data_IF_090165330454
#
_entry.id   IF_090165330454
#
_cell.length_a   1.000
_cell.length_b   1.000
_cell.length_c   1.000
_cell.angle_alpha   90.00
_cell.angle_beta   90.00
_cell.angle_gamma   90.00
#
_symmetry.space_group_name_H-M   'P 1'
#
loop_
_entity.id
_entity.type
_entity.pdbx_description
1 polymer ?
#
# COMPACT_ATOMS: atom_id res chain seq x y z
N UNK A 1 37.28 -5.35 1.85
CA UNK A 1 36.54 -4.92 2.53
C UNK A 1 36.09 -6.23 3.82
N UNK A 2 36.47 -5.54 5.15
CA UNK A 2 36.40 -6.47 6.33
C UNK A 2 35.13 -7.22 6.67
N UNK A 3 34.61 -8.37 6.02
CA UNK A 3 33.50 -9.02 6.48
C UNK A 3 32.61 -8.82 8.14
N UNK A 4 33.81 -8.72 8.99
CA UNK A 4 33.53 -8.32 10.49
C UNK A 4 33.14 -7.27 10.36
N UNK A 5 33.58 -5.71 9.98
CA UNK A 5 32.57 -4.41 9.84
C UNK A 5 31.46 -4.73 9.31
N UNK A 6 31.11 -5.39 8.32
CA UNK A 6 29.61 -5.56 7.58
C UNK A 6 28.94 -6.20 8.79
N UNK A 7 29.41 -7.08 9.74
CA UNK A 7 28.36 -8.38 10.12
C UNK A 7 28.05 -7.22 11.43
N UNK A 8 28.63 -6.39 12.00
CA UNK A 8 28.44 -4.96 13.41
C UNK A 8 27.83 -4.20 12.64
N UNK A 9 28.34 -3.63 11.50
CA UNK A 9 26.89 -2.49 10.67
C UNK A 9 25.51 -3.53 10.32
N UNK A 10 25.73 -4.72 9.79
CA UNK A 10 24.22 -4.92 9.91
C UNK A 10 23.32 -5.28 11.40
N UNK A 11 24.53 -6.19 12.14
CA UNK A 11 23.41 -5.98 13.14
C UNK A 11 23.09 -4.42 13.95
N UNK A 12 23.60 -3.50 13.89
CA UNK A 12 23.55 -2.18 14.48
C UNK A 12 21.87 -1.57 13.57
N UNK A 13 22.18 -2.34 12.56
CA UNK A 13 21.14 -1.86 11.18
C UNK A 13 19.47 -2.09 12.03
N UNK A 14 19.97 -3.53 12.08
CA UNK A 14 18.37 -4.68 12.15
C UNK A 14 18.15 -4.65 14.02
N UNK A 15 18.54 -3.93 14.76
CA UNK A 15 18.95 -4.14 16.16
C UNK A 15 16.78 -2.93 16.40
N UNK A 16 16.99 -2.52 15.73
CA UNK A 16 15.72 -1.80 16.06
C UNK A 16 14.88 -2.16 15.47
N UNK A 17 14.84 -2.67 14.12
CA UNK A 17 13.67 -3.78 13.23
C UNK A 17 13.18 -4.66 14.65
N UNK A 18 14.20 -5.37 14.59
CA UNK A 18 13.62 -6.48 15.81
C UNK A 18 13.15 -6.19 17.26
N UNK A 19 13.74 -5.04 17.66
CA UNK A 19 12.74 -4.54 18.35
C UNK A 19 11.53 -4.10 17.78
N UNK A 20 11.39 -3.38 17.10
CA UNK A 20 10.16 -3.30 16.79
C UNK A 20 9.17 -4.34 16.70
N UNK A 21 9.58 -5.69 16.49
CA UNK A 21 8.51 -6.47 15.99
C UNK A 21 8.42 -7.54 14.66
N UNK A 22 9.44 -6.46 13.48
CA UNK A 22 10.15 -7.59 12.38
C UNK A 22 11.30 -8.50 12.51
N UNK A 23 10.81 -9.87 11.66
CA UNK A 23 11.54 -10.83 11.52
C UNK A 23 12.85 -9.67 10.98
N UNK A 24 13.77 -10.50 10.79
CA UNK A 24 14.88 -10.52 10.37
C UNK A 24 15.14 -10.04 8.78
N UNK A 25 14.52 -11.29 8.37
CA UNK A 25 14.11 -11.32 6.78
C UNK A 25 13.14 -10.28 6.20
N UNK A 26 11.89 -9.64 6.76
CA UNK A 26 11.29 -8.75 6.62
C UNK A 26 11.97 -7.18 7.11
N UNK A 27 12.71 -6.57 7.78
CA UNK A 27 13.34 -5.69 8.14
C UNK A 27 14.75 -5.44 7.01
N UNK A 28 15.12 -6.83 6.42
CA UNK A 28 16.19 -6.69 5.38
C UNK A 28 15.25 -6.33 3.88
N UNK A 29 13.91 -6.75 3.95
CA UNK A 29 13.46 -6.01 2.90
C UNK A 29 13.10 -4.84 2.93
N UNK A 30 12.36 -4.35 3.89
CA UNK A 30 11.54 -3.38 4.26
C UNK A 30 13.12 -2.19 3.92
N UNK A 31 13.70 -2.44 4.61
CA UNK A 31 15.53 -1.97 4.36
C UNK A 31 15.61 -1.47 3.12
N UNK A 32 15.74 -2.78 2.44
CA UNK A 32 16.07 -3.02 0.67
C UNK A 32 15.30 -2.02 -0.18
N UNK A 33 13.89 -2.37 -0.10
CA UNK A 33 13.07 -1.19 -0.69
C UNK A 33 13.36 0.26 -0.56
N UNK A 34 14.15 0.73 0.87
CA UNK A 34 13.93 1.98 0.84
C UNK A 34 13.00 2.77 2.22
N UNK A 35 12.87 1.61 2.91
CA UNK A 35 11.69 1.96 3.59
C UNK A 35 12.14 2.19 5.45
N UNK A 36 11.84 3.75 5.96
CA UNK A 36 12.37 3.66 6.83
C UNK A 36 11.26 2.89 8.05
N UNK A 37 11.87 2.47 9.32
CA UNK A 37 11.64 1.27 10.76
C UNK A 37 9.82 2.04 10.90
N UNK A 38 9.40 3.60 10.70
CA UNK A 38 8.10 4.32 11.08
C UNK A 38 7.09 3.89 9.86
N UNK A 39 7.92 4.03 8.44
CA UNK A 39 6.97 4.01 7.49
C UNK A 39 6.35 2.24 7.55
N UNK A 40 7.70 1.47 7.49
CA UNK A 40 7.31 -0.01 7.58
C UNK A 40 6.70 -0.38 8.64
N UNK A 41 6.65 -0.01 9.73
CA UNK A 41 5.71 -0.22 11.11
C UNK A 41 3.84 0.48 10.12
N UNK A 42 4.08 1.68 9.92
CA UNK A 42 2.61 2.36 9.72
C UNK A 42 1.70 1.19 8.33
N UNK A 43 2.42 0.39 7.41
CA UNK A 43 2.29 0.18 6.55
C UNK A 43 2.26 -1.68 7.07
N UNK A 44 2.82 -2.21 8.16
CA UNK A 44 2.40 -3.85 8.48
C UNK A 44 1.49 -3.27 9.52
N UNK A 45 0.86 -2.36 10.21
CA UNK A 45 -0.22 -2.18 11.10
C UNK A 45 -1.64 -2.25 10.15
N UNK A 46 -1.32 -2.13 8.67
CA UNK A 46 -2.68 -2.26 8.04
C UNK A 46 -2.42 -3.88 6.94
N UNK A 47 -1.27 -4.70 7.60
CA UNK A 47 -1.27 -5.89 7.07
C UNK A 47 -0.61 -6.12 5.80
N UNK A 48 -0.55 -4.49 5.36
CA UNK A 48 0.36 -4.81 4.05
C UNK A 48 1.88 -5.37 4.40
N UNK A 49 1.98 -6.46 3.26
CA UNK A 49 3.92 -6.71 3.41
C UNK A 49 5.21 -5.69 2.38
N UNK A 50 6.32 -5.87 2.62
CA UNK A 50 7.05 -4.89 2.20
C UNK A 50 7.08 -4.92 0.21
N UNK A 51 6.78 -5.69 0.06
CA UNK A 51 6.22 -5.84 -1.72
C UNK A 51 5.20 -5.24 -1.61
N UNK A 52 4.00 -5.35 -0.66
CA UNK A 52 2.72 -4.21 -1.71
C UNK A 52 2.75 -3.13 -1.31
N UNK A 53 3.44 -2.68 -0.13
CA UNK A 53 3.88 -1.24 0.23
C UNK A 53 4.64 -0.49 -1.14
N UNK A 54 5.71 -1.12 -1.40
CA UNK A 54 6.48 -0.99 -2.45
C UNK A 54 5.57 -1.03 -3.56
N UNK A 55 4.52 -2.07 -4.30
CA UNK A 55 3.46 -1.81 -5.41
C UNK A 55 2.34 -0.34 -5.15
N UNK A 56 2.57 -0.01 -3.66
CA UNK A 56 1.59 1.10 -3.77
C UNK A 56 2.63 2.38 -3.73
N UNK A 57 3.20 2.39 -3.11
CA UNK A 57 4.34 3.80 -3.26
C UNK A 57 4.84 3.92 -4.71
N UNK A 58 4.95 3.16 -5.10
CA UNK A 58 5.50 3.47 -6.45
C UNK A 58 4.71 3.59 -7.30
N UNK A 59 3.38 3.63 -7.43
CA UNK A 59 2.43 3.82 -7.87
C UNK A 59 1.45 4.93 -7.64
N UNK A 60 2.46 6.27 -6.79
CA UNK A 60 1.85 7.47 -6.06
C UNK A 60 1.08 7.44 -4.98
N UNK A 61 0.71 6.00 -4.52
CA UNK A 61 0.00 6.09 -3.10
C UNK A 61 1.14 5.83 -2.02
N UNK A 62 1.90 6.81 -1.64
CA UNK A 62 2.55 6.78 -0.35
C UNK A 62 1.69 7.44 1.12
N UNK A 63 0.63 7.42 1.49
CA UNK A 63 -0.16 7.70 2.02
C UNK A 63 -0.78 6.36 2.60
N UNK A 64 -0.49 6.07 3.66
CA UNK A 64 -0.94 4.61 4.54
C UNK A 64 -2.29 4.91 4.68
N UNK A 65 -3.07 5.73 5.45
CA UNK A 65 -3.86 6.03 5.55
C UNK A 65 -4.86 6.19 4.73
N UNK A 66 -4.85 6.83 3.67
CA UNK A 66 -5.56 6.48 2.26
C UNK A 66 -5.55 5.26 2.09
N UNK A 67 -4.54 4.43 1.87
CA UNK A 67 -4.69 3.04 1.43
C UNK A 67 -4.97 2.51 2.33
N UNK A 68 -5.47 2.54 3.48
CA UNK A 68 -6.21 1.83 4.46
C UNK A 68 -6.95 1.98 4.35
N UNK A 69 -7.83 2.88 3.65
CA UNK A 69 -9.00 3.44 3.63
C UNK A 69 -9.71 2.37 2.38
N UNK A 70 -9.15 3.37 0.97
CA UNK A 70 -9.33 1.73 0.24
C UNK A 70 -8.71 0.24 0.28
N UNK A 71 -8.17 -0.14 0.85
CA UNK A 71 -8.23 -1.81 1.01
C UNK A 71 -9.35 -2.13 2.02
N UNK A 72 -9.64 -1.18 3.16
CA UNK A 72 -10.67 -1.65 3.92
C UNK A 72 -12.68 -1.74 3.04
N UNK A 73 -12.38 -0.85 1.74
CA UNK A 73 -13.46 -0.85 0.60
C UNK A 73 -13.47 -2.05 -0.55
N UNK A 74 -12.53 -2.74 0.17
CA UNK A 74 -11.87 -4.07 -0.90
C UNK A 74 -11.66 -3.33 -2.27
N UNK A 75 -10.08 -1.96 -2.15
CA UNK A 75 -9.32 -1.98 -2.95
C UNK A 75 -7.98 -2.13 -2.70
N UNK A 76 -7.80 -3.35 -2.84
CA UNK A 76 -6.45 -4.12 -2.74
C UNK A 76 -5.43 -3.80 -3.45
N UNK A 77 -5.47 -3.56 -4.68
CA UNK A 77 -4.75 -3.19 -5.18
C UNK A 77 -4.44 -1.52 -5.88
N UNK A 78 -3.28 -1.26 -6.51
CA UNK A 78 -3.52 0.02 -7.69
C UNK A 78 -3.95 -0.01 -8.67
N UNK A 79 -4.31 -1.30 -9.67
CA UNK A 79 -5.04 -1.93 -10.48
C UNK A 79 -6.56 -1.79 -10.51
N UNK A 80 -7.04 -2.15 -9.13
CA UNK A 80 -8.53 -1.59 -8.71
C UNK A 80 -8.80 -0.53 -9.26
N UNK A 81 -7.73 0.42 -8.67
CA UNK A 81 -7.90 2.19 -8.94
C UNK A 81 -7.82 2.00 -10.05
N UNK A 82 -7.04 1.84 -11.06
CA UNK A 82 -7.18 1.81 -12.47
C UNK A 82 -7.96 1.82 -12.96
N UNK A 83 -8.60 0.50 -12.89
CA UNK A 83 -9.99 -0.23 -13.41
C UNK A 83 -11.57 1.14 -13.24
N UNK A 84 -11.55 1.59 -12.73
CA UNK A 84 -12.60 2.81 -11.41
C UNK A 84 -11.74 4.12 -12.63
N UNK A 85 -10.68 4.69 -12.40
CA UNK A 85 -10.12 5.60 -13.46
C UNK A 85 -10.36 5.56 -14.89
N UNK A 86 -10.36 4.12 -15.54
CA UNK A 86 -10.39 3.78 -16.53
C UNK A 86 -12.21 3.72 -17.05
N UNK A 87 -13.12 4.17 -16.36
CA UNK A 87 -14.58 4.04 -16.34
C UNK A 87 -14.92 5.44 -15.93
N UNK A 88 -13.71 6.94 -16.17
CA UNK A 88 -13.64 8.17 -15.53
C UNK A 88 -13.98 8.56 -14.37
N UNK A 89 -14.03 7.69 -13.59
CA UNK A 89 -14.24 8.27 -11.84
C UNK A 89 -12.85 8.39 -11.53
N UNK A 90 -13.19 9.29 -10.36
CA UNK A 90 -11.82 10.11 -9.67
C UNK A 90 -11.98 8.95 -7.99
N UNK A 91 -10.41 9.20 -7.45
CA UNK A 91 -10.71 8.55 -6.61
C UNK A 91 -11.91 8.45 -5.48
N UNK A 92 -12.12 10.15 -4.75
CA UNK A 92 -13.28 10.52 -4.19
C UNK A 92 -14.78 10.08 -4.34
N UNK A 93 -15.07 9.63 -5.87
CA UNK A 93 -16.24 8.99 -6.46
C UNK A 93 -16.01 7.21 -6.04
N UNK A 94 -14.98 6.86 -6.34
CA UNK A 94 -14.77 5.70 -6.19
C UNK A 94 -15.08 4.89 -4.72
N UNK A 95 -14.89 5.89 -3.82
CA UNK A 95 -14.66 5.71 -2.12
C UNK A 95 -16.24 5.99 -1.62
N UNK A 96 -17.39 6.75 -2.57
CA UNK A 96 -18.82 6.80 -2.27
C UNK A 96 -19.46 5.63 -3.07
N UNK A 97 -18.93 5.14 -4.24
CA UNK A 97 -19.36 4.05 -5.28
C UNK A 97 -19.24 2.79 -3.90
N UNK A 98 -18.19 2.40 -3.82
CA UNK A 98 -17.47 1.58 -3.01
C UNK A 98 -18.34 0.96 -1.86
N UNK A 99 -18.73 2.60 -1.24
CA UNK A 99 -19.34 2.23 0.31
C UNK A 99 -20.73 2.03 -0.63
N UNK A 100 -21.35 2.17 -1.60
CA UNK A 100 -22.78 1.49 -2.19
C UNK A 100 -22.75 0.13 -2.47
N UNK A 101 -21.66 -0.37 -2.07
CA UNK A 101 -21.27 -2.01 -2.86
C UNK A 101 -21.11 -2.06 -4.53
N UNK A 102 -21.26 -0.88 -4.94
CA UNK A 102 -20.78 -1.34 -6.56
C UNK A 102 -19.40 -1.22 -6.92
N UNK A 103 -20.18 -1.98 -8.54
CA UNK A 103 -18.58 -1.99 -9.34
C UNK A 103 -18.59 -0.82 -9.99
N UNK A 104 -17.19 -1.17 -10.83
CA UNK A 104 -17.37 0.29 -12.20
C UNK A 104 -17.87 0.40 -12.91
N UNK A 105 -18.58 -0.88 -13.65
CA UNK A 105 -19.17 -0.94 -14.62
C UNK A 105 -21.14 -0.74 -14.20
N UNK A 106 -21.33 -1.34 -12.95
CA UNK A 106 -22.40 -0.84 -12.34
C UNK A 106 -22.83 1.05 -12.07
N UNK A 107 -21.82 1.26 -12.03
CA UNK A 107 -21.69 2.74 -11.75
C UNK A 107 -21.42 3.97 -13.01
N UNK A 108 -20.77 3.36 -14.18
CA UNK A 108 -20.42 3.98 -15.30
C UNK A 108 -22.02 3.17 -16.25
N UNK A 109 -22.94 2.72 -15.99
CA UNK A 109 -24.36 2.23 -16.48
C UNK A 109 -25.14 3.25 -15.90
N UNK A 110 -25.19 3.57 -15.05
CA UNK A 110 -26.12 4.37 -14.35
C UNK A 110 -25.79 5.77 -14.44
N UNK A 111 -24.34 6.00 -14.38
CA UNK A 111 -23.81 8.09 -14.58
C UNK A 111 -23.98 7.66 -16.58
N UNK A 112 -24.26 7.07 -16.83
CA UNK A 112 -24.63 6.70 -18.95
C UNK A 112 -26.28 6.86 -19.01
N UNK A 113 -27.25 6.30 -18.23
CA UNK A 113 -28.08 5.96 -19.01
C UNK A 113 -29.25 6.79 -18.34
N UNK A 114 -29.14 7.76 -17.33
CA UNK A 114 -30.17 8.42 -16.57
C UNK A 114 -30.67 9.78 -17.91
N UNK A 115 -29.89 9.69 -19.10
CA UNK A 115 -30.30 10.93 -19.98
C UNK A 115 -31.47 10.65 -20.35
N UNK A 116 -32.55 9.60 -20.39
CA UNK A 116 -33.72 9.00 -21.21
C UNK A 116 -34.73 9.75 -20.42
#
# INVERSE_FOLDING_TARGET
>A
MDTFKVSEYLKSLLSPWLSGGFSEEDAKKWIALGFSLIEATKWAQIGATPSEADIWRRSGFSAVEEVACLVSLGLDSPDDIRRWVGYGFTIDEILVEKSLGRTPQQSWEIKNSGGK
#
